data_IF_451505996703
#
_entry.id   IF_451505996703
#
_cell.length_a   1.000
_cell.length_b   1.000
_cell.length_c   1.000
_cell.angle_alpha   90.00
_cell.angle_beta   90.00
_cell.angle_gamma   90.00
#
_symmetry.space_group_name_H-M   'P 1'
#
loop_
_entity.id
_entity.type
_entity.pdbx_description
1 polymer ?
#
# COMPACT_ATOMS: atom_id res chain seq x y z
N UNK A 1 -5.44 -13.34 -11.81
CA UNK A 1 -5.08 -13.45 -10.60
C UNK A 1 -4.41 -12.63 -10.10
N UNK A 2 -4.90 -11.81 -8.40
CA UNK A 2 -3.88 -11.38 -7.98
C UNK A 2 -3.65 -11.72 -6.83
N UNK A 3 -1.79 -12.09 -6.70
CA UNK A 3 -1.51 -12.28 -5.20
C UNK A 3 -0.89 -11.47 -4.56
N UNK A 4 -0.92 -11.20 -2.85
CA UNK A 4 -0.59 -10.80 -2.04
C UNK A 4 0.31 -10.91 -1.03
N UNK A 5 1.50 -10.01 -1.07
CA UNK A 5 2.62 -10.42 0.05
C UNK A 5 2.17 -9.34 1.18
N UNK A 6 2.15 -10.09 2.31
CA UNK A 6 2.32 -8.85 3.27
C UNK A 6 3.06 -8.55 4.18
N UNK A 7 4.41 -7.64 4.47
CA UNK A 7 5.14 -7.82 5.64
C UNK A 7 5.35 -6.91 5.87
N UNK A 8 5.09 -7.11 7.97
CA UNK A 8 5.78 -6.08 8.89
C UNK A 8 7.12 -5.05 8.57
N UNK A 9 6.83 -3.94 9.20
CA UNK A 9 8.31 -2.78 9.12
C UNK A 9 8.33 -2.60 10.22
N UNK A 10 8.74 -3.28 11.31
CA UNK A 10 8.97 -2.77 12.98
C UNK A 10 9.62 -1.20 13.06
N UNK A 11 10.25 -1.21 12.00
CA UNK A 11 11.15 0.78 12.35
C UNK A 11 10.94 1.37 12.47
N UNK A 12 9.57 1.45 11.34
CA UNK A 12 8.68 2.61 11.19
C UNK A 12 6.94 2.41 11.25
N UNK A 13 7.19 1.75 12.43
CA UNK A 13 5.41 0.90 12.64
C UNK A 13 4.53 0.77 11.27
N UNK A 14 5.03 -0.03 10.28
CA UNK A 14 3.76 -0.21 9.11
C UNK A 14 3.91 -1.29 8.38
N UNK A 15 3.01 -1.49 7.55
CA UNK A 15 2.72 -3.24 7.17
C UNK A 15 3.04 -2.57 5.50
N UNK A 16 3.92 -3.39 4.93
CA UNK A 16 4.14 -3.22 3.39
C UNK A 16 2.74 -4.23 2.85
N UNK A 17 2.18 -4.18 1.89
CA UNK A 17 1.39 -4.40 1.71
C UNK A 17 1.53 -4.54 -0.04
N UNK A 18 2.44 -5.90 -0.80
CA UNK A 18 2.82 -6.09 -1.93
C UNK A 18 1.88 -6.74 -3.00
N UNK A 19 1.25 -6.67 -4.19
CA UNK A 19 0.68 -7.72 -4.72
C UNK A 19 0.93 -7.52 -6.50
N UNK A 20 0.99 -8.37 -6.75
CA UNK A 20 1.23 -9.16 -8.31
C UNK A 20 -0.16 -9.36 -8.92
N UNK A 21 -0.30 -8.91 -10.27
CA UNK A 21 -1.04 -9.42 -11.43
C UNK A 21 -0.45 -10.43 -12.29
N UNK A 22 -0.69 -11.36 -11.82
CA UNK A 22 0.68 -13.06 -12.62
C UNK A 22 0.24 -12.80 -13.74
N UNK A 23 -1.12 -12.88 -14.00
CA UNK A 23 -1.19 -12.82 -16.08
C UNK A 23 -0.99 -11.33 -16.67
N UNK A 24 -1.17 -10.50 -16.13
CA UNK A 24 -0.72 -8.73 -16.27
C UNK A 24 -1.72 -7.95 -16.44
N UNK A 25 -2.86 -8.63 -16.63
CA UNK A 25 -4.27 -8.23 -16.73
C UNK A 25 -5.32 -8.32 -15.83
N UNK A 26 -5.83 -6.89 -15.22
CA UNK A 26 -6.55 -7.19 -14.39
C UNK A 26 -8.03 -6.79 -14.97
N UNK A 27 -9.51 -7.15 -15.00
CA UNK A 27 -10.57 -6.83 -15.12
C UNK A 27 -10.82 -5.70 -13.97
N UNK A 28 -11.93 -5.31 -14.31
CA UNK A 28 -12.52 -4.56 -12.85
C UNK A 28 -13.17 -5.28 -12.08
N UNK A 29 -13.87 -6.26 -12.90
CA UNK A 29 -14.92 -7.26 -11.74
C UNK A 29 -13.65 -8.17 -11.14
N UNK A 30 -12.98 -8.75 -11.62
CA UNK A 30 -11.63 -9.56 -10.84
C UNK A 30 -11.13 -8.40 -9.76
N UNK A 31 -10.62 -7.00 -9.82
CA UNK A 31 -10.25 -6.08 -9.23
C UNK A 31 -11.13 -5.52 -8.45
N UNK A 32 -12.47 -5.71 -8.24
CA UNK A 32 -13.20 -5.91 -7.51
C UNK A 32 -13.81 -6.47 -6.19
N UNK A 33 -13.51 -7.72 -7.02
CA UNK A 33 -13.96 -9.09 -6.34
C UNK A 33 -13.00 -9.84 -5.44
N UNK A 34 -12.03 -9.52 -5.59
CA UNK A 34 -10.64 -10.00 -4.98
C UNK A 34 -10.77 -9.64 -3.60
N UNK A 35 -10.84 -10.57 -2.60
CA UNK A 35 -10.39 -10.36 -1.13
C UNK A 35 -9.05 -9.60 -0.91
N UNK A 36 -9.03 -8.36 0.00
CA UNK A 36 -7.83 -7.56 0.74
C UNK A 36 -6.96 -8.17 1.81
N UNK A 37 -6.19 -8.58 1.82
CA UNK A 37 -5.15 -8.69 3.32
C UNK A 37 -5.64 -7.78 4.57
N UNK A 38 -6.06 -8.68 5.64
CA UNK A 38 -6.25 -7.67 6.70
C UNK A 38 -4.88 -7.31 7.20
N UNK A 39 -4.95 -5.94 7.60
CA UNK A 39 -3.15 -5.15 8.34
C UNK A 39 -4.12 -4.24 9.82
N UNK A 40 -3.40 -4.31 10.32
CA UNK A 40 -3.47 -3.62 11.47
C UNK A 40 -3.81 -1.68 11.10
N UNK A 41 -5.04 -1.18 11.19
CA UNK A 41 -5.12 0.16 11.07
C UNK A 41 -4.39 1.33 12.31
N UNK A 42 -3.95 0.74 13.43
CA UNK A 42 -3.25 1.20 14.50
C UNK A 42 -1.72 1.73 14.17
N UNK A 43 -1.04 1.01 12.80
CA UNK A 43 0.11 1.11 11.97
C UNK A 43 -0.36 1.97 10.59
N UNK A 44 1.27 2.30 9.87
CA UNK A 44 1.50 2.64 8.87
C UNK A 44 0.88 1.75 7.94
N UNK A 45 0.42 1.77 6.53
CA UNK A 45 0.36 1.31 5.33
C UNK A 45 1.15 1.60 4.01
N UNK A 46 2.21 0.25 3.52
CA UNK A 46 2.55 1.46 2.35
C UNK A 46 2.41 -0.18 1.05
N UNK A 47 1.45 0.46 -0.28
CA UNK A 47 1.39 -0.12 -1.07
C UNK A 47 2.41 -0.20 -2.27
N UNK A 48 2.65 -1.68 -2.98
CA UNK A 48 3.84 -1.72 -3.83
C UNK A 48 2.91 -3.09 -5.02
N UNK A 49 3.69 -2.74 -5.56
CA UNK A 49 2.85 -4.09 -6.85
C UNK A 49 3.09 -2.89 -8.39
N UNK A 50 2.74 -3.73 -9.12
CA UNK A 50 2.43 -3.24 -10.54
C UNK A 50 1.18 -3.16 -10.85
N UNK A 51 0.37 -2.22 -11.35
CA UNK A 51 -0.96 -2.35 -11.63
C UNK A 51 -1.73 -1.42 -11.97
N UNK A 52 -3.15 -0.46 -12.37
CA UNK A 52 -3.68 0.32 -13.10
C UNK A 52 -3.59 1.46 -11.57
N UNK A 53 -4.31 2.33 -12.30
CA UNK A 53 -4.35 3.92 -11.26
C UNK A 53 -5.29 3.18 -10.06
N UNK A 54 -6.52 2.64 -11.39
CA UNK A 54 -8.06 2.47 -10.31
C UNK A 54 -8.08 1.81 -9.22
N UNK A 55 -7.04 0.31 -9.32
CA UNK A 55 -6.92 -0.59 -8.68
C UNK A 55 -6.07 -0.03 -7.03
N UNK A 56 -4.85 1.04 -7.25
CA UNK A 56 -4.25 1.61 -6.58
C UNK A 56 -5.49 2.95 -5.49
N UNK A 57 -6.11 3.26 -6.10
CA UNK A 57 -7.32 3.98 -5.90
C UNK A 57 -8.07 2.79 -4.81
N UNK A 58 -9.17 1.47 -5.14
CA UNK A 58 -9.33 0.61 -4.80
C UNK A 58 -8.85 0.61 -3.03
N UNK A 59 -7.49 -0.06 -3.53
CA UNK A 59 -6.25 -0.86 -2.35
C UNK A 59 -6.21 0.83 -0.95
N UNK A 60 -5.97 2.21 -1.56
CA UNK A 60 -5.71 3.54 -0.93
C UNK A 60 -7.05 3.60 -0.20
N UNK A 61 -8.26 3.10 -0.38
CA UNK A 61 -9.40 3.59 -0.08
C UNK A 61 -9.62 2.63 1.06
N UNK A 62 -9.33 0.87 0.76
CA UNK A 62 -9.86 0.00 1.84
C UNK A 62 -8.64 0.42 2.97
N UNK A 63 -7.68 0.36 2.54
CA UNK A 63 -6.79 1.15 3.92
C UNK A 63 -6.73 2.38 4.66
N UNK A 64 -7.04 2.93 4.10
CA UNK A 64 -7.71 4.70 4.63
C UNK A 64 -7.56 4.62 6.13
N UNK A 65 -8.11 3.65 6.79
CA UNK A 65 -8.23 3.89 8.05
C UNK A 65 -7.51 3.40 8.56
N UNK A 66 -6.12 3.23 8.45
CA UNK A 66 -4.83 3.39 8.83
C UNK A 66 -4.32 4.56 9.15
N UNK A 67 -2.99 4.75 9.89
CA UNK A 67 -2.13 5.88 10.70
C UNK A 67 -2.19 6.68 9.69
N UNK A 68 -1.43 5.84 8.58
CA UNK A 68 -1.37 6.81 7.32
C UNK A 68 -1.08 5.49 6.06
N UNK A 69 -1.67 6.01 4.99
CA UNK A 69 -0.90 4.95 3.67
C UNK A 69 -0.11 5.85 2.97
N UNK A 70 0.83 5.14 2.21
CA UNK A 70 1.79 5.40 0.85
C UNK A 70 1.88 4.81 0.19
N UNK A 71 2.25 5.28 -1.12
CA UNK A 71 2.42 4.21 -2.36
C UNK A 71 3.81 3.97 -2.67
N UNK A 72 4.52 3.13 -2.86
CA UNK A 72 5.69 2.59 -3.38
C UNK A 72 6.15 3.15 -5.12
N UNK A 73 7.54 4.21 -4.62
CA UNK A 73 7.93 4.83 -6.42
C UNK A 73 9.15 4.28 -6.38
N UNK A 74 9.53 3.49 -7.36
CA UNK A 74 10.78 3.14 -7.48
C UNK A 74 12.14 4.19 -7.63
N UNK A 75 11.39 5.03 -7.88
CA UNK A 75 12.84 6.16 -8.09
C UNK A 75 12.86 6.98 -6.82
N UNK A 76 11.57 7.04 -5.72
CA UNK A 76 11.90 8.08 -4.83
C UNK A 76 11.86 6.91 -3.39
N UNK A 77 11.29 6.07 -2.74
CA UNK A 77 10.82 5.01 -1.29
C UNK A 77 9.32 5.44 -1.71
N UNK A 78 8.67 5.17 -0.80
CA UNK A 78 7.08 5.03 -0.18
C UNK A 78 6.56 6.36 0.25
N UNK A 79 5.93 7.23 -1.11
CA UNK A 79 5.29 8.73 -0.79
C UNK A 79 4.05 8.59 0.09
N UNK A 80 3.98 9.16 1.22
CA UNK A 80 2.67 9.09 1.88
C UNK A 80 1.81 10.11 1.02
N UNK A 81 0.36 9.53 0.80
CA UNK A 81 -0.28 10.43 0.04
C UNK A 81 -1.82 10.05 0.94
N UNK A 82 -2.08 9.62 2.31
CA UNK A 82 -3.34 10.02 2.81
C UNK A 82 -2.23 9.93 4.34
N UNK A 83 -2.82 10.62 5.38
CA UNK A 83 -2.63 10.81 6.83
C UNK A 83 -3.66 11.09 7.69
N UNK A 84 -4.28 10.71 9.01
CA UNK A 84 -4.69 10.66 10.24
C UNK A 84 -3.94 10.93 11.46
N UNK A 85 -2.26 10.51 11.31
CA UNK A 85 -1.76 11.15 12.67
C UNK A 85 -0.72 12.08 12.03
N UNK A 86 -0.57 13.14 13.21
CA UNK A 86 0.24 13.91 13.55
C UNK A 86 1.37 13.74 13.23
N UNK A 87 2.24 12.57 13.59
CA UNK A 87 3.73 12.04 13.17
C UNK A 87 4.45 11.83 11.75
N UNK A 88 3.23 11.94 10.97
CA UNK A 88 3.40 11.43 9.62
C UNK A 88 2.63 12.90 8.36
N UNK A 89 3.35 13.54 7.69
CA UNK A 89 2.51 13.96 6.60
C UNK A 89 2.41 13.71 5.44
N UNK A 90 1.09 14.10 4.87
CA UNK A 90 1.47 13.63 3.49
C UNK A 90 2.33 14.43 2.87
N UNK A 91 3.18 13.97 1.55
CA UNK A 91 4.03 14.12 0.53
C UNK A 91 5.54 13.57 1.43
N UNK A 92 5.20 13.22 2.70
CA UNK A 92 6.35 12.33 3.10
C UNK A 92 7.57 11.16 2.37
N UNK A 93 8.23 10.94 1.89
CA UNK A 93 8.73 10.25 1.63
C UNK A 93 9.36 9.72 2.71
N UNK A 94 9.17 8.01 2.44
CA UNK A 94 9.75 6.60 3.42
C UNK A 94 10.94 6.04 2.23
N UNK A 95 12.34 6.53 2.94
CA UNK A 95 13.21 5.77 2.29
C UNK A 95 12.78 4.48 1.63
N UNK A 96 13.61 3.45 0.70
CA UNK A 96 13.67 2.54 0.16
C UNK A 96 14.30 1.51 1.56
N UNK A 97 15.26 1.66 2.02
CA UNK A 97 16.33 1.27 3.02
C UNK A 97 15.35 0.70 4.05
N UNK A 98 14.53 1.56 4.33
CA UNK A 98 13.17 1.17 5.72
C UNK A 98 12.13 0.64 5.06
N UNK A 99 12.06 -0.19 4.27
CA UNK A 99 11.56 -1.08 3.30
C UNK A 99 11.77 -2.45 3.16
N UNK A 100 13.08 -3.10 3.81
CA UNK A 100 13.30 -3.87 3.85
C UNK A 100 13.84 -4.88 4.91
#
# INVERSE_FOLDING_TARGET
MVRFEVKELSEIDATLVEFEIVDGVLSVEEGFSIELPEVPFDKGVILSGRGPIWFYGRLLHAYHPSRWVAVFDPRLGAVVVASHWRGVSEGTVIPREKLR
#
